data_IF_025052725734
#
_entry.id   IF_025052725734
#
_cell.length_a   1.000
_cell.length_b   1.000
_cell.length_c   1.000
_cell.angle_alpha   90.00
_cell.angle_beta   90.00
_cell.angle_gamma   90.00
#
_symmetry.space_group_name_H-M   'P 1'
#
loop_
_entity.id
_entity.type
_entity.pdbx_description
1 polymer ?
#
# COMPACT_ATOMS: atom_id res chain seq x y z
N UNK A 1 -21.98 26.60 -12.59
CA UNK A 1 -20.82 27.21 -11.51
C UNK A 1 -21.18 26.33 -10.32
N UNK A 2 -19.63 25.95 -10.41
CA UNK A 2 -19.24 25.23 -9.85
C UNK A 2 -18.88 25.37 -8.18
N UNK A 3 -18.90 25.55 -7.36
CA UNK A 3 -18.01 26.27 -5.81
C UNK A 3 -17.01 25.32 -5.76
N UNK A 4 -16.25 26.41 -5.78
CA UNK A 4 -14.66 25.43 -5.64
C UNK A 4 -14.85 25.52 -4.29
N UNK A 5 -14.65 24.09 -3.40
CA UNK A 5 -14.56 24.43 -1.75
C UNK A 5 -13.25 23.79 -1.51
N UNK A 6 -13.18 24.91 -0.70
CA UNK A 6 -11.85 25.06 -0.15
C UNK A 6 -11.40 23.86 1.10
N UNK A 7 -10.82 22.96 1.13
CA UNK A 7 -10.72 22.06 2.33
C UNK A 7 -10.16 22.92 3.41
N UNK A 8 -11.22 23.11 4.50
CA UNK A 8 -10.63 23.16 5.89
C UNK A 8 -10.43 21.82 6.37
N UNK A 9 -9.13 21.82 6.24
CA UNK A 9 -8.29 20.78 7.43
C UNK A 9 -8.98 20.73 8.70
N UNK A 10 -9.35 20.03 9.49
CA UNK A 10 -10.33 20.10 10.39
C UNK A 10 -8.88 19.92 11.73
N UNK A 11 -9.45 19.91 12.79
CA UNK A 11 -8.73 20.41 13.79
C UNK A 11 -7.69 18.98 14.47
N UNK A 12 -8.57 18.29 13.62
CA UNK A 12 -8.40 16.56 14.19
C UNK A 12 -7.31 16.02 13.29
N UNK A 13 -7.72 16.66 12.19
CA UNK A 13 -6.72 15.96 10.80
C UNK A 13 -5.37 16.53 11.15
N UNK A 14 -5.13 18.21 12.01
CA UNK A 14 -3.93 18.76 12.12
C UNK A 14 -2.97 18.13 13.21
N UNK A 15 -4.20 18.14 14.76
CA UNK A 15 -3.36 16.92 15.39
C UNK A 15 -2.94 15.55 15.23
N UNK A 16 -3.50 14.82 14.37
CA UNK A 16 -2.80 13.42 14.09
C UNK A 16 -1.51 13.75 12.98
N UNK A 17 -1.61 14.94 12.14
CA UNK A 17 -0.53 14.87 11.37
C UNK A 17 0.50 15.46 12.53
N UNK A 18 0.66 16.20 13.48
CA UNK A 18 0.73 16.96 14.67
C UNK A 18 1.37 15.61 15.24
N UNK A 19 0.51 14.94 15.45
CA UNK A 19 0.81 13.81 16.65
C UNK A 19 1.87 12.80 15.88
N UNK A 20 1.32 12.06 14.34
CA UNK A 20 2.45 11.59 13.83
C UNK A 20 3.66 12.17 13.36
N UNK A 21 3.77 13.43 13.07
CA UNK A 21 5.26 13.98 12.96
C UNK A 21 5.90 14.40 14.28
N UNK A 22 5.45 14.01 15.80
CA UNK A 22 6.09 14.14 16.73
C UNK A 22 6.37 13.21 16.82
N UNK A 23 5.75 11.93 16.52
CA UNK A 23 6.06 10.77 16.93
C UNK A 23 7.21 10.16 15.88
N UNK A 24 7.18 10.41 14.79
CA UNK A 24 8.41 9.63 13.77
C UNK A 24 9.66 10.72 14.22
N UNK A 25 9.14 12.29 14.39
CA UNK A 25 10.21 13.19 14.98
C UNK A 25 11.41 12.49 15.79
N UNK A 26 10.75 12.27 17.07
CA UNK A 26 11.33 11.03 18.33
C UNK A 26 11.45 9.96 18.07
N UNK A 27 11.38 9.43 17.36
CA UNK A 27 11.89 7.59 17.12
C UNK A 27 10.79 6.77 17.86
N UNK A 28 9.48 7.13 18.74
CA UNK A 28 9.20 6.30 19.73
C UNK A 28 7.64 5.85 19.35
N UNK A 29 7.26 6.00 17.99
CA UNK A 29 6.01 5.10 17.66
C UNK A 29 6.27 3.35 17.79
N UNK A 30 5.39 3.06 18.55
CA UNK A 30 5.42 1.99 19.28
C UNK A 30 5.73 0.93 18.06
N UNK A 31 6.43 -0.43 18.01
CA UNK A 31 6.47 -1.15 16.94
C UNK A 31 7.80 -0.70 15.40
N UNK A 32 8.11 0.34 15.54
CA UNK A 32 8.74 0.50 14.68
C UNK A 32 10.29 1.25 14.66
N UNK A 33 11.28 0.55 14.47
CA UNK A 33 12.59 1.22 14.51
C UNK A 33 13.34 2.53 13.41
N UNK A 34 12.79 3.27 13.94
CA UNK A 34 13.24 4.41 13.32
C UNK A 34 14.17 5.62 13.69
N UNK A 35 14.87 6.15 12.81
CA UNK A 35 15.85 7.01 13.64
C UNK A 35 15.24 8.51 13.67
N UNK A 36 14.77 8.90 14.35
CA UNK A 36 14.69 10.12 15.32
C UNK A 36 14.70 10.98 13.78
N UNK A 37 13.43 12.16 13.28
CA UNK A 37 13.21 12.80 12.35
C UNK A 37 13.27 12.21 11.16
N UNK A 38 12.92 10.91 11.02
CA UNK A 38 12.99 10.19 9.56
C UNK A 38 11.78 9.79 9.62
N UNK A 39 10.91 10.58 8.19
CA UNK A 39 9.78 10.35 8.02
C UNK A 39 9.45 8.82 7.39
N UNK A 40 10.50 8.73 6.25
CA UNK A 40 10.14 7.98 5.24
C UNK A 40 11.58 6.95 5.30
N UNK A 41 11.35 5.26 5.38
CA UNK A 41 12.79 4.45 5.40
C UNK A 41 12.82 3.80 4.08
N UNK A 42 13.93 3.19 3.86
CA UNK A 42 14.42 2.54 3.06
C UNK A 42 13.77 1.11 2.94
N UNK A 43 12.69 0.62 4.49
CA UNK A 43 12.13 -0.36 4.33
C UNK A 43 10.50 0.19 3.98
N UNK A 44 9.92 1.30 3.76
CA UNK A 44 9.15 1.67 3.34
C UNK A 44 8.89 1.67 1.53
N UNK A 45 10.53 2.07 1.08
CA UNK A 45 10.07 1.84 -0.71
C UNK A 45 10.24 0.25 -0.62
N UNK A 46 10.91 -0.63 0.03
CA UNK A 46 11.30 -2.02 0.15
C UNK A 46 9.82 -2.41 0.24
N UNK A 47 9.12 -2.20 1.19
CA UNK A 47 7.07 -2.49 0.76
C UNK A 47 6.96 -2.24 -0.18
N UNK A 48 6.98 -1.17 -0.76
CA UNK A 48 6.12 -0.76 -1.88
C UNK A 48 6.70 -1.33 -3.42
N UNK A 49 7.49 -1.75 -2.97
CA UNK A 49 8.58 -1.87 -4.48
C UNK A 49 7.90 -3.69 -4.32
N UNK A 50 7.88 -4.30 -3.46
CA UNK A 50 7.68 -5.84 -2.68
C UNK A 50 6.16 -6.24 -3.34
N UNK A 51 4.95 -5.01 -3.37
CA UNK A 51 3.95 -5.08 -3.67
C UNK A 51 3.86 -4.74 -4.86
N UNK A 52 4.67 -3.76 -5.94
CA UNK A 52 4.76 -4.05 -7.22
C UNK A 52 5.07 -4.69 -8.23
N UNK A 53 6.37 -5.15 -7.52
CA UNK A 53 7.12 -6.46 -8.13
C UNK A 53 5.58 -8.04 -8.13
N UNK A 54 5.24 -8.15 -7.13
CA UNK A 54 4.32 -9.18 -6.98
C UNK A 54 2.56 -8.24 -7.80
N UNK A 55 2.41 -7.15 -7.91
CA UNK A 55 1.39 -7.11 -8.96
C UNK A 55 1.72 -7.13 -10.43
N UNK A 56 2.58 -6.36 -10.54
CA UNK A 56 3.41 -7.18 -12.05
C UNK A 56 3.80 -8.49 -12.51
N UNK A 57 3.44 -9.28 -11.55
CA UNK A 57 3.89 -10.53 -11.57
C UNK A 57 2.37 -11.47 -11.95
N UNK A 58 1.41 -10.68 -11.34
CA UNK A 58 -0.16 -10.93 -11.61
C UNK A 58 -0.25 -11.55 -12.84
N UNK A 59 -0.72 -12.67 -13.50
CA UNK A 59 -1.44 -12.92 -14.45
C UNK A 59 -2.72 -12.67 -15.15
N UNK A 60 -2.66 -12.08 -16.45
CA UNK A 60 -3.64 -11.18 -16.82
C UNK A 60 -4.28 -12.02 -17.94
N UNK A 61 -3.69 -13.15 -18.76
CA UNK A 61 -4.65 -14.15 -19.31
C UNK A 61 -6.02 -15.22 -18.22
N UNK A 62 -6.79 -15.31 -19.03
CA UNK A 62 -8.13 -16.13 -18.06
C UNK A 62 -7.72 -17.33 -18.31
N UNK A 63 -6.98 -18.28 -19.35
CA UNK A 63 -6.48 -19.54 -19.21
C UNK A 63 -5.61 -19.65 -18.41
N UNK A 64 -4.24 -18.81 -18.39
CA UNK A 64 -3.07 -18.47 -17.22
C UNK A 64 -3.50 -18.90 -15.82
N UNK A 65 -4.89 -18.26 -15.65
CA UNK A 65 -5.23 -18.10 -14.07
C UNK A 65 -6.10 -19.37 -13.90
N UNK A 66 -6.75 -20.18 -14.78
CA UNK A 66 -7.25 -21.19 -14.28
C UNK A 66 -6.54 -22.59 -14.02
N UNK A 67 -5.63 -22.46 -15.32
CA UNK A 67 -4.62 -23.25 -15.39
C UNK A 67 -3.56 -23.30 -14.11
N UNK A 68 -3.30 -22.37 -13.27
CA UNK A 68 -2.76 -22.34 -12.15
C UNK A 68 -3.41 -22.98 -10.76
N UNK A 69 -4.52 -22.38 -11.19
CA UNK A 69 -5.26 -22.93 -9.63
C UNK A 69 -6.48 -23.92 -9.55
N UNK A 70 -7.02 -24.02 -10.83
CA UNK A 70 -7.47 -24.85 -11.24
C UNK A 70 -9.48 -25.05 -10.41
N UNK A 71 -9.92 -23.70 -10.15
CA UNK A 71 -11.23 -23.12 -9.14
C UNK A 71 -12.01 -23.64 -9.78
N UNK A 72 -12.00 -23.06 -11.52
CA UNK A 72 -13.95 -22.94 -11.94
C UNK A 72 -14.45 -23.75 -11.65
N UNK A 73 -13.78 -25.10 -12.05
CA UNK A 73 -15.26 -26.14 -11.57
C UNK A 73 -15.93 -26.22 -9.72
N UNK A 74 -15.42 -25.25 -9.03
CA UNK A 74 -16.02 -24.74 -7.77
C UNK A 74 -16.72 -24.09 -7.67
N UNK A 75 -17.44 -23.62 -8.84
CA UNK A 75 -18.74 -22.59 -9.58
C UNK A 75 -19.19 -21.82 -8.20
N UNK A 76 -17.60 -21.28 -7.60
CA UNK A 76 -18.37 -20.12 -6.61
C UNK A 76 -18.45 -19.02 -7.39
N UNK A 77 -19.43 -18.29 -7.71
CA UNK A 77 -19.82 -16.87 -8.07
C UNK A 77 -18.42 -16.10 -6.99
N UNK A 78 -18.24 -15.03 -8.39
CA UNK A 78 -17.44 -14.09 -7.87
C UNK A 78 -15.51 -14.76 -7.87
N UNK A 79 -15.55 -15.89 -7.79
CA UNK A 79 -13.68 -16.56 -7.75
C UNK A 79 -13.71 -17.39 -9.39
N UNK A 80 -14.37 -16.76 -10.10
CA UNK A 80 -14.07 -17.06 -11.19
C UNK A 80 -13.30 -17.04 -12.00
N UNK A 81 -12.08 -17.68 -12.68
CA UNK A 81 -10.46 -17.09 -13.64
C UNK A 81 -11.51 -15.46 -14.26
N UNK A 82 -12.31 -15.20 -14.96
CA UNK A 82 -12.74 -14.32 -15.05
C UNK A 82 -13.11 -12.99 -13.97
N UNK A 83 -13.28 -13.19 -13.37
CA UNK A 83 -13.65 -12.51 -11.71
C UNK A 83 -12.42 -12.13 -11.50
N UNK A 84 -11.56 -12.80 -11.29
CA UNK A 84 -10.22 -13.11 -10.59
C UNK A 84 -9.07 -11.98 -11.80
N UNK A 85 -9.10 -12.11 -12.90
CA UNK A 85 -8.56 -11.36 -14.44
C UNK A 85 -9.02 -9.96 -13.96
N UNK A 86 -9.95 -9.29 -13.79
CA UNK A 86 -10.70 -7.82 -13.58
C UNK A 86 -9.98 -7.62 -12.29
N UNK A 87 -9.62 -8.62 -11.08
CA UNK A 87 -8.76 -7.78 -10.03
C UNK A 87 -7.33 -7.87 -10.32
N UNK A 88 -7.00 -8.85 -10.80
CA UNK A 88 -5.49 -8.79 -11.52
C UNK A 88 -5.12 -7.58 -12.14
N UNK A 89 -6.03 -7.51 -12.91
CA UNK A 89 -5.75 -6.12 -14.27
C UNK A 89 -5.10 -4.94 -13.73
N UNK A 90 -6.43 -4.68 -12.67
CA UNK A 90 -6.14 -3.65 -11.60
C UNK A 90 -5.09 -3.35 -11.00
N UNK A 91 -4.44 -4.51 -10.17
CA UNK A 91 -4.00 -4.26 -9.39
C UNK A 91 -2.34 -4.43 -10.04
N UNK A 92 -2.10 -4.86 -11.49
CA UNK A 92 -0.94 -5.07 -12.03
C UNK A 92 -1.07 -3.72 -13.09
N UNK A 93 -1.93 -2.35 -13.19
CA UNK A 93 -2.23 -1.80 -13.80
C UNK A 93 -1.93 -0.05 -12.45
N UNK A 94 -2.54 -0.77 -11.36
CA UNK A 94 -1.87 0.38 -9.93
C UNK A 94 0.34 0.16 -10.03
N UNK A 95 0.22 -1.29 -9.98
CA UNK A 95 1.44 -1.24 -10.06
C UNK A 95 2.54 -0.80 -10.81
N UNK A 96 1.93 -0.96 -12.42
CA UNK A 96 2.71 0.18 -13.40
C UNK A 96 2.52 1.47 -13.21
N UNK A 97 1.67 2.08 -11.98
CA UNK A 97 1.85 3.50 -12.37
C UNK A 97 2.70 3.99 -10.82
N UNK A 98 3.62 3.15 -10.31
CA UNK A 98 4.59 3.45 -9.42
C UNK A 98 5.75 3.82 -9.94
N UNK A 99 6.28 2.88 -11.24
CA UNK A 99 7.89 3.75 -11.74
C UNK A 99 7.70 5.19 -11.91
N UNK A 100 6.28 5.86 -12.80
CA UNK A 100 6.29 7.16 -13.11
C UNK A 100 6.47 8.00 -11.65
N UNK A 101 6.18 7.75 -10.76
CA UNK A 101 6.08 8.48 -9.67
C UNK A 101 6.91 7.82 -8.92
N UNK A 102 7.49 7.22 -8.75
CA UNK A 102 9.48 7.22 -8.29
C UNK A 102 9.73 8.33 -8.53
N UNK A 103 9.84 7.79 -10.50
CA UNK A 103 10.30 8.76 -10.96
C UNK A 103 10.11 10.43 -11.16
N UNK A 104 8.77 10.61 -10.56
CA UNK A 104 8.64 12.34 -10.40
C UNK A 104 9.16 12.34 -9.37
N UNK A 105 8.87 11.94 -7.78
CA UNK A 105 9.38 11.96 -6.51
C UNK A 105 10.91 11.94 -6.32
N UNK A 106 11.77 11.48 -7.17
CA UNK A 106 12.97 11.75 -7.13
C UNK A 106 13.52 13.02 -7.73
N UNK A 107 13.08 13.10 -8.89
CA UNK A 107 13.14 14.51 -9.71
C UNK A 107 12.72 15.51 -8.65
N UNK A 108 11.83 15.80 -8.20
CA UNK A 108 11.07 16.99 -6.96
C UNK A 108 11.84 16.78 -6.38
N UNK A 109 12.24 15.81 -5.41
CA UNK A 109 13.18 15.51 -4.07
C UNK A 109 15.08 16.12 -4.76
N UNK A 110 15.63 15.90 -5.66
CA UNK A 110 16.63 16.41 -6.08
C UNK A 110 16.49 17.86 -6.50
N UNK A 111 15.29 18.06 -7.29
CA UNK A 111 15.01 19.99 -7.05
C UNK A 111 15.34 20.63 -5.66
N UNK A 112 14.06 20.26 -5.01
CA UNK A 112 13.95 20.75 -3.76
C UNK A 112 15.24 20.87 -3.08
N UNK A 113 16.69 20.00 -3.16
CA UNK A 113 17.64 19.56 -2.60
C UNK A 113 18.99 20.46 -2.65
N UNK A 114 18.75 20.42 -3.71
CA UNK A 114 19.35 21.57 -4.72
C UNK A 114 19.00 23.16 -4.52
N UNK A 115 17.66 23.16 -4.45
CA UNK A 115 17.78 24.63 -4.91
C UNK A 115 17.27 25.26 -3.00
N UNK A 116 17.24 24.36 -2.39
CA UNK A 116 17.29 25.03 -0.89
C UNK A 116 18.99 24.72 -0.45
N UNK A 117 19.83 24.86 -0.96
CA UNK A 117 21.29 25.02 -1.14
C UNK A 117 21.52 26.36 -1.83
N UNK A 118 20.84 26.25 -3.18
CA UNK A 118 21.08 28.20 -3.71
C UNK A 118 20.49 28.70 -3.15
N UNK A 119 19.34 28.62 -2.18
CA UNK A 119 18.11 29.35 -1.45
C UNK A 119 19.10 29.80 -0.16
N UNK A 120 19.60 28.98 0.45
CA UNK A 120 20.34 28.99 1.47
C UNK A 120 21.77 30.02 1.56
N UNK A 121 22.20 29.92 0.65
CA UNK A 121 23.66 30.74 0.34
C UNK A 121 22.99 32.41 0.01
N UNK A 122 22.19 32.33 -1.19
CA UNK A 122 21.44 33.86 -1.09
C UNK A 122 20.85 34.65 -0.29
N UNK A 123 19.83 33.28 0.28
CA UNK A 123 19.35 34.65 1.77
C UNK A 123 20.78 34.92 2.50
N UNK A 124 21.49 34.06 2.85
CA UNK A 124 22.81 34.34 3.58
C UNK A 124 23.26 35.81 3.06
N UNK A 125 23.67 36.02 1.82
CA UNK A 125 24.65 36.72 1.02
C UNK A 125 23.71 38.17 1.66
N UNK A 126 22.57 38.39 1.01
CA UNK A 126 21.27 38.87 1.11
C UNK A 126 21.29 39.70 2.35
N UNK A 127 21.29 39.02 3.93
CA UNK A 127 21.23 38.91 5.16
C UNK A 127 22.29 39.82 5.60
N UNK A 128 23.47 39.15 5.24
CA UNK A 128 24.63 39.62 5.15
C UNK A 128 24.96 41.14 5.09
N UNK A 129 24.39 41.35 3.71
CA UNK A 129 24.46 42.72 3.63
C UNK A 129 23.43 43.59 4.32
N UNK A 130 22.46 43.45 4.10
CA UNK A 130 21.63 44.60 4.66
C UNK A 130 21.60 44.62 6.15
N UNK A 131 22.42 43.69 7.30
CA UNK A 131 22.70 43.94 8.26
C UNK A 131 24.11 44.31 8.50
N UNK A 132 24.49 45.22 7.83
CA UNK A 132 25.71 46.09 7.66
C UNK A 132 25.44 47.10 7.37
N UNK A 133 23.49 47.67 6.53
CA UNK A 133 23.35 48.69 6.29
C UNK A 133 23.17 49.93 7.80
N UNK A 134 23.22 51.26 7.45
CA UNK A 134 23.16 51.47 8.89
C UNK A 134 21.27 52.01 9.34
N UNK A 135 20.71 52.04 7.93
CA UNK A 135 19.29 52.15 7.88
C UNK A 135 19.21 50.72 9.11
N UNK A 136 19.85 49.20 8.70
CA UNK A 136 19.15 48.35 9.53
C UNK A 136 19.68 48.27 11.32
N UNK A 137 21.25 48.79 10.97
CA UNK A 137 21.75 49.07 12.44
C UNK A 137 20.72 49.89 13.43
N UNK A 138 20.44 51.10 12.91
CA UNK A 138 19.72 51.88 13.48
C UNK A 138 17.85 51.19 14.02
N UNK A 139 18.11 50.98 13.04
CA UNK A 139 16.46 50.00 13.22
C UNK A 139 16.81 49.09 14.65
N UNK A 140 17.67 48.55 14.49
CA UNK A 140 17.40 46.94 15.63
C UNK A 140 17.72 47.68 17.32
N UNK A 141 18.41 48.96 17.60
CA UNK A 141 17.88 49.64 18.62
C UNK A 141 16.35 49.95 18.62
N UNK A 142 15.57 50.29 17.96
CA UNK A 142 14.17 49.94 18.18
C UNK A 142 13.55 49.13 18.20
N UNK A 143 13.74 47.97 18.17
CA UNK A 143 13.07 46.54 18.38
C UNK A 143 13.23 45.83 19.83
N UNK A 144 14.22 46.08 20.39
CA UNK A 144 14.58 45.60 21.10
C UNK A 144 13.40 44.94 22.01
N UNK A 145 12.96 43.79 22.10
CA UNK A 145 11.43 43.53 22.93
C UNK A 145 10.32 43.20 22.15
N UNK A 146 10.43 43.60 20.80
CA UNK A 146 9.26 43.08 19.93
C UNK A 146 9.23 41.74 19.55
N UNK A 147 8.25 41.09 19.30
CA UNK A 147 8.23 39.48 18.46
C UNK A 147 7.64 39.90 16.89
N UNK A 148 8.20 39.03 16.46
CA UNK A 148 8.51 39.02 14.66
C UNK A 148 6.92 39.78 14.26
N UNK A 149 5.96 39.26 14.42
CA UNK A 149 4.43 40.19 14.19
C UNK A 149 4.06 40.96 14.71
N UNK A 150 4.89 41.96 15.86
CA UNK A 150 4.87 43.36 16.03
C UNK A 150 5.85 44.28 14.89
N UNK A 151 7.42 43.10 14.59
CA UNK A 151 8.09 43.95 13.60
C UNK A 151 7.47 44.15 12.63
N UNK A 152 6.65 43.38 12.29
CA UNK A 152 5.55 43.22 10.59
C UNK A 152 4.51 44.22 10.65
N UNK A 153 4.52 44.98 12.06
CA UNK A 153 3.27 45.87 11.68
C UNK A 153 4.16 47.25 12.30
N UNK A 154 5.06 47.22 12.54
CA UNK A 154 5.61 48.72 12.27
C UNK A 154 5.93 49.45 11.07
N UNK A 155 6.36 51.07 11.27
CA UNK A 155 6.14 52.11 10.62
C UNK A 155 7.57 51.48 9.26
N UNK A 156 7.33 51.95 8.22
CA UNK A 156 8.33 52.17 7.27
C UNK A 156 9.50 52.99 7.33
N UNK A 157 10.58 52.14 7.20
CA UNK A 157 11.97 53.26 7.64
C UNK A 157 11.92 53.98 6.00
N UNK A 158 12.66 55.47 6.30
CA UNK A 158 12.99 55.96 4.92
C UNK A 158 14.82 55.74 4.92
N UNK A 159 14.85 55.04 3.83
CA UNK A 159 16.16 54.49 3.36
C UNK A 159 16.93 56.06 3.05
N UNK A 160 18.33 55.79 3.28
CA UNK A 160 18.78 56.78 2.59
C UNK A 160 19.65 57.14 1.86
N UNK A 161 19.83 58.14 0.83
CA UNK A 161 20.87 58.35 -0.40
C UNK A 161 21.27 57.21 -1.12
N UNK A 162 22.32 56.39 -0.92
CA UNK A 162 22.85 55.41 -1.51
C UNK A 162 22.28 53.94 -1.52
N UNK A 163 21.06 53.79 -0.07
CA UNK A 163 20.62 52.59 0.07
C UNK A 163 19.61 53.03 -0.60
N UNK A 164 18.58 53.28 -1.32
CA UNK A 164 17.72 53.92 -2.60
C UNK A 164 18.20 53.47 -3.59
N UNK A 165 19.20 53.84 -3.70
CA UNK A 165 19.44 53.48 -5.44
C UNK A 165 19.38 51.74 -5.47
N UNK A 166 19.77 51.00 -4.62
CA UNK A 166 20.41 49.41 -4.60
C UNK A 166 19.23 48.39 -3.92
N UNK A 167 17.52 49.20 -3.75
CA UNK A 167 16.41 48.66 -3.39
C UNK A 167 15.88 48.34 -4.85
N UNK A 168 15.52 48.42 -5.68
CA UNK A 168 15.32 48.23 -7.24
C UNK A 168 15.91 46.97 -7.47
N UNK A 169 17.23 46.36 -7.46
CA UNK A 169 17.82 45.34 -7.27
C UNK A 169 17.80 44.40 -6.62
N UNK A 170 17.34 44.33 -5.30
CA UNK A 170 16.91 43.81 -3.79
C UNK A 170 15.53 43.44 -4.55
N UNK A 171 14.18 44.15 -4.94
CA UNK A 171 13.17 43.67 -5.29
C UNK A 171 12.99 42.81 -6.61
N UNK A 172 14.06 43.14 -7.53
CA UNK A 172 13.97 42.28 -9.01
C UNK A 172 14.36 40.92 -8.18
N UNK A 173 15.26 40.85 -7.21
CA UNK A 173 16.00 39.52 -6.22
C UNK A 173 14.53 38.58 -5.95
N UNK A 174 13.99 39.63 -4.84
CA UNK A 174 13.03 38.94 -4.38
C UNK A 174 11.62 38.61 -5.38
N UNK A 175 10.84 39.44 -6.43
CA UNK A 175 10.57 38.59 -7.36
C UNK A 175 10.94 37.36 -8.11
N UNK A 176 12.41 37.25 -8.23
CA UNK A 176 12.77 36.18 -9.17
C UNK A 176 12.27 34.88 -7.80
N UNK A 177 12.73 34.87 -6.28
CA UNK A 177 12.58 34.26 -5.30
C UNK A 177 11.07 33.58 -5.35
N UNK A 178 10.70 34.45 -4.99
CA UNK A 178 9.11 34.53 -5.20
C UNK A 178 8.40 33.08 -6.24
N UNK A 179 9.15 33.39 -7.70
CA UNK A 179 8.81 33.09 -8.89
C UNK A 179 8.91 31.57 -8.45
N UNK A 180 10.38 31.29 -8.24
CA UNK A 180 11.07 29.75 -8.45
C UNK A 180 10.51 28.67 -6.97
N UNK A 181 10.21 29.38 -5.88
CA UNK A 181 9.46 29.12 -4.84
C UNK A 181 8.02 28.77 -5.60
N UNK A 182 7.57 29.42 -6.02
CA UNK A 182 5.91 29.14 -5.91
C UNK A 182 6.07 27.65 -7.54
N UNK A 183 6.97 27.72 -8.42
CA UNK A 183 7.41 26.67 -9.19
C UNK A 183 7.42 25.44 -8.04
N UNK A 184 8.33 25.49 -7.39
CA UNK A 184 8.45 23.86 -6.51
C UNK A 184 7.61 23.84 -5.36
N UNK A 185 6.57 25.07 -5.20
CA UNK A 185 5.25 24.62 -4.42
C UNK A 185 4.65 23.77 -5.64
N UNK A 186 4.12 24.39 -6.75
CA UNK A 186 3.38 23.53 -7.54
C UNK A 186 3.79 22.09 -8.30
N UNK A 187 5.11 22.15 -8.14
CA UNK A 187 5.67 20.48 -8.50
C UNK A 187 5.90 19.45 -7.27
N UNK A 188 5.78 20.27 -6.07
CA UNK A 188 5.47 19.59 -4.44
C UNK A 188 4.29 19.03 -4.43
N UNK A 189 3.28 19.87 -4.99
CA UNK A 189 1.75 19.85 -4.39
C UNK A 189 0.82 18.62 -5.65
N UNK A 190 1.74 18.93 -6.65
CA UNK A 190 1.68 17.76 -7.99
C UNK A 190 2.07 16.45 -7.69
N UNK A 191 3.01 16.18 -6.95
CA UNK A 191 3.58 15.27 -6.64
C UNK A 191 2.84 14.39 -5.45
N UNK A 192 2.42 15.47 -4.18
CA UNK A 192 1.81 14.93 -3.46
C UNK A 192 0.31 14.11 -3.71
N UNK A 193 -0.20 15.16 -4.53
CA UNK A 193 -1.63 14.73 -5.08
C UNK A 193 -1.52 12.95 -5.88
N UNK A 194 -0.41 12.90 -6.56
CA UNK A 194 -0.26 11.66 -7.40
C UNK A 194 0.10 10.78 -6.19
N UNK A 195 0.87 10.94 -4.88
CA UNK A 195 1.28 9.50 -3.93
C UNK A 195 0.00 9.87 -2.97
N UNK A 196 -1.35 10.52 -3.15
CA UNK A 196 -2.54 10.23 -2.62
C UNK A 196 -3.43 9.65 -3.17
N UNK A 197 -3.56 9.72 -4.69
CA UNK A 197 -4.38 8.63 -5.78
C UNK A 197 -3.88 7.75 -5.71
N UNK A 198 -2.68 7.56 -5.64
CA UNK A 198 -1.81 5.96 -5.58
C UNK A 198 -2.54 5.49 -4.04
N UNK A 199 -2.16 6.31 -2.99
CA UNK A 199 -3.06 5.31 -1.82
C UNK A 199 -4.14 5.15 -1.61
N UNK A 200 -4.84 5.88 -2.14
CA UNK A 200 -6.58 5.83 -2.16
C UNK A 200 -7.03 4.77 -3.17
N UNK A 201 -6.30 4.20 -4.38
CA UNK A 201 -6.40 3.30 -5.03
C UNK A 201 -6.22 1.82 -4.27
N UNK A 202 -5.60 1.76 -3.35
CA UNK A 202 -5.29 0.73 -2.40
C UNK A 202 -6.23 0.71 -1.36
N UNK A 203 -6.47 1.72 -1.17
CA UNK A 203 -7.02 1.74 0.02
C UNK A 203 -8.66 1.49 -0.06
N UNK A 204 -8.98 2.25 -1.35
CA UNK A 204 -10.53 2.11 -1.21
C UNK A 204 -11.31 1.23 -2.14
N UNK A 205 -10.51 0.87 -3.28
CA UNK A 205 -10.13 -0.27 -4.21
C UNK A 205 -9.99 -1.37 -4.08
N UNK A 206 -8.66 -1.94 -4.43
CA UNK A 206 -8.06 -3.09 -4.53
C UNK A 206 -8.18 -3.71 -2.87
N UNK A 207 -7.77 -2.74 -1.75
CA UNK A 207 -7.98 -3.66 -0.71
C UNK A 207 -9.49 -4.10 -0.02
N UNK A 208 -10.21 -3.86 -0.16
CA UNK A 208 -11.77 -4.17 0.09
C UNK A 208 -11.65 -5.46 -1.20
N UNK A 209 -12.04 -5.22 -2.68
CA UNK A 209 -11.98 -6.04 -3.71
C UNK A 209 -11.26 -7.51 -3.61
N UNK A 210 -9.93 -7.21 -2.55
CA UNK A 210 -8.76 -8.34 -2.51
C UNK A 210 -9.40 -9.31 -1.62
N UNK A 211 -10.17 -8.53 0.01
CA UNK A 211 -10.69 -9.01 0.77
C UNK A 211 -11.83 -9.83 0.66
N UNK A 212 -12.47 -9.29 -0.37
CA UNK A 212 -13.79 -9.82 -0.84
C UNK A 212 -13.81 -11.63 -1.37
N UNK A 213 -12.32 -11.51 -2.22
CA UNK A 213 -12.01 -12.81 -2.98
C UNK A 213 -11.68 -13.55 -1.68
N UNK A 214 -10.89 -13.16 -0.90
CA UNK A 214 -10.50 -14.00 0.69
C UNK A 214 -11.54 -14.67 1.10
N UNK A 215 -12.47 -13.47 1.14
CA UNK A 215 -13.57 -13.84 2.48
C UNK A 215 -14.67 -15.22 1.57
N UNK A 216 -14.60 -15.10 0.11
CA UNK A 216 -15.25 -15.97 -1.06
C UNK A 216 -14.54 -17.37 -0.71
N UNK A 217 -13.27 -17.56 -0.31
CA UNK A 217 -12.26 -18.55 -0.68
C UNK A 217 -12.79 -19.57 0.86
N UNK A 218 -13.62 -18.88 1.88
CA UNK A 218 -13.69 -18.95 3.62
C UNK A 218 -15.45 -19.77 3.32
N UNK A 219 -16.08 -19.33 2.14
CA UNK A 219 -17.42 -19.12 2.21
C UNK A 219 -17.95 -21.05 2.35
N UNK A 220 -17.29 -21.45 1.56
CA UNK A 220 -17.84 -23.09 1.47
C UNK A 220 -17.32 -23.94 2.07
N UNK A 221 -18.32 -24.26 2.43
CA UNK A 221 -18.12 -25.72 3.63
C UNK A 221 -17.52 -26.96 3.33
N UNK A 222 -16.23 -27.00 2.30
CA UNK A 222 -15.95 -28.41 1.70
C UNK A 222 -15.66 -29.62 2.99
N UNK A 223 -14.99 -29.14 4.27
CA UNK A 223 -14.58 -29.68 5.42
C UNK A 223 -16.19 -30.66 5.81
N UNK A 224 -17.42 -30.46 5.80
CA UNK A 224 -18.47 -30.87 6.08
C UNK A 224 -18.73 -31.94 5.10
N UNK A 225 -18.77 -31.04 3.91
CA UNK A 225 -18.96 -32.46 2.59
C UNK A 225 -18.43 -33.44 2.38
N UNK A 226 -16.72 -33.23 2.80
CA UNK A 226 -15.77 -34.43 2.93
C UNK A 226 -16.56 -35.53 3.94
N UNK A 227 -16.89 -34.91 5.04
CA UNK A 227 -17.16 -35.58 6.54
C UNK A 227 -18.56 -36.48 6.17
N UNK A 228 -19.61 -35.90 5.25
CA UNK A 228 -20.19 -36.84 4.97
C UNK A 228 -20.28 -37.71 4.07
N UNK A 229 -18.99 -37.64 2.88
CA UNK A 229 -18.78 -38.64 1.86
C UNK A 229 -18.14 -39.92 2.67
N UNK A 230 -17.16 -39.61 3.90
CA UNK A 230 -16.37 -40.05 4.76
C UNK A 230 -17.92 -40.96 5.69
N UNK A 231 -18.64 -40.34 6.20
CA UNK A 231 -19.93 -40.91 6.71
C UNK A 231 -20.24 -42.23 5.86
N UNK A 232 -21.31 -41.54 4.45
CA UNK A 232 -21.52 -42.47 3.45
C UNK A 232 -20.66 -43.57 3.36
N UNK A 233 -19.23 -43.39 2.86
CA UNK A 233 -18.08 -44.92 2.38
C UNK A 233 -18.51 -45.36 3.85
N UNK A 234 -18.13 -45.65 5.36
CA UNK A 234 -18.65 -46.16 5.90
C UNK A 234 -19.90 -46.96 6.23
N UNK A 235 -21.11 -46.34 5.65
CA UNK A 235 -22.61 -46.98 5.93
C UNK A 235 -22.33 -48.18 4.37
N UNK A 236 -21.64 -47.52 3.62
CA UNK A 236 -21.44 -48.69 2.02
C UNK A 236 -20.53 -49.88 2.64
N UNK A 237 -19.36 -49.54 3.05
CA UNK A 237 -18.51 -50.38 3.53
C UNK A 237 -19.09 -51.25 4.75
N UNK A 238 -20.07 -51.26 5.33
CA UNK A 238 -21.09 -51.71 5.98
C UNK A 238 -22.11 -52.77 5.30
N UNK A 239 -22.42 -52.23 5.02
CA UNK A 239 -23.96 -52.73 4.07
C UNK A 239 -23.38 -53.94 2.63
N UNK A 240 -21.86 -53.48 2.36
CA UNK A 240 -20.80 -54.76 1.25
C UNK A 240 -20.77 -55.81 2.69
N UNK A 241 -19.99 -55.43 3.80
CA UNK A 241 -19.52 -56.76 4.25
C UNK A 241 -20.97 -57.68 4.54
N UNK A 242 -22.22 -57.11 4.80
CA UNK A 242 -23.47 -57.67 5.21
C UNK A 242 -23.74 -58.63 4.17
N UNK A 243 -23.52 -57.81 2.96
CA UNK A 243 -23.99 -58.80 1.76
C UNK A 243 -22.88 -59.74 1.08
N UNK A 244 -21.31 -59.48 1.29
CA UNK A 244 -20.76 -60.80 1.25
C UNK A 244 -20.96 -61.82 2.48
N UNK A 245 -21.64 -61.40 3.54
CA UNK A 245 -22.22 -62.42 4.60
C UNK A 245 -23.55 -63.14 3.96
N UNK A 246 -24.21 -62.89 3.15
CA UNK A 246 -25.33 -63.26 2.75
C UNK A 246 -25.33 -64.16 1.66
N UNK A 247 -24.04 -63.97 0.89
CA UNK A 247 -23.63 -64.55 -0.30
C UNK A 247 -22.99 -65.80 -0.04
N UNK A 248 -22.47 -65.65 1.09
CA UNK A 248 -22.02 -67.01 1.80
C UNK A 248 -22.85 -67.95 2.24
N UNK A 249 -23.97 -67.28 2.96
CA UNK A 249 -24.72 -68.26 3.39
C UNK A 249 -25.45 -69.35 2.04
N UNK A 250 -25.59 -68.91 0.89
CA UNK A 250 -26.38 -69.39 -0.45
C UNK A 250 -24.70 -70.28 -0.64
N UNK A 251 -23.90 -70.36 -0.29
CA UNK A 251 -22.49 -71.29 -0.82
C UNK A 251 -22.74 -72.54 0.01
N UNK A 252 -22.42 -73.89 -0.72
CA UNK A 252 -22.45 -75.07 -0.15
C UNK A 252 -21.02 -75.64 0.26
N UNK A 253 -20.09 -74.27 0.20
CA UNK A 253 -18.63 -74.59 0.12
C UNK A 253 -18.20 -73.87 1.32
N UNK A 254 -17.83 -74.54 2.98
CA UNK A 254 -17.28 -73.69 3.62
C UNK A 254 -15.65 -73.47 3.49
N UNK A 255 -14.98 -72.41 2.79
CA UNK A 255 -13.61 -72.30 2.27
C UNK A 255 -13.75 -70.43 3.47
N UNK A 256 -13.02 -70.57 4.43
CA UNK A 256 -11.66 -69.53 4.66
C UNK A 256 -12.63 -68.55 5.30
N UNK A 257 -12.44 -67.77 6.47
CA UNK A 257 -12.09 -66.98 7.23
C UNK A 257 -10.05 -66.45 7.19
N UNK A 258 -9.86 -66.02 5.38
CA UNK A 258 -8.79 -65.17 5.21
C UNK A 258 -8.87 -63.72 4.14
N UNK A 259 -9.87 -63.02 4.42
CA UNK A 259 -9.75 -61.80 3.69
C UNK A 259 -10.41 -60.48 4.62
N UNK A 260 -9.78 -60.19 5.80
CA UNK A 260 -9.75 -59.30 6.50
C UNK A 260 -8.37 -57.97 5.76
N UNK A 261 -9.87 -57.43 5.19
CA UNK A 261 -9.14 -56.03 4.04
C UNK A 261 -9.31 -55.89 3.30
N UNK A 262 -9.74 -54.63 2.90
CA UNK A 262 -10.06 -53.68 1.19
C UNK A 262 -9.44 -54.44 0.41
N UNK A 263 -10.02 -54.54 -1.02
CA UNK A 263 -9.33 -55.23 -1.98
C UNK A 263 -8.95 -56.67 -1.61
N UNK A 264 -10.09 -57.92 -2.65
CA UNK A 264 -9.87 -59.06 -2.81
C UNK A 264 -10.82 -59.59 -3.89
N UNK A 265 -10.61 -59.98 -4.54
CA UNK A 265 -11.93 -60.29 -6.00
C UNK A 265 -11.91 -61.93 -5.62
N UNK A 266 -13.38 -62.46 -5.70
CA UNK A 266 -13.58 -63.70 -6.61
C UNK A 266 -14.42 -63.56 -7.04
N UNK A 267 -14.68 -64.12 -8.29
CA UNK A 267 -15.79 -64.48 -9.51
C UNK A 267 -15.74 -65.87 -8.43
N UNK A 268 -17.16 -66.36 -8.12
CA UNK A 268 -17.73 -67.21 -7.62
C UNK A 268 -18.88 -68.09 -9.21
N UNK A 269 -18.29 -68.68 -10.15
CA UNK A 269 -19.60 -68.88 -11.31
C UNK A 269 -19.88 -70.27 -10.72
N UNK A 270 -19.89 -70.88 -9.58
CA UNK A 270 -20.79 -71.72 -9.16
C UNK A 270 -22.47 -72.19 -8.59
N UNK A 271 -22.92 -70.65 -8.48
CA UNK A 271 -23.96 -70.85 -7.72
C UNK A 271 -25.15 -70.32 -8.66
N UNK A 272 -26.18 -71.37 -8.27
CA UNK A 272 -27.22 -71.62 -9.34
C UNK A 272 -28.26 -70.98 -8.33
N UNK A 273 -28.94 -69.86 -8.27
CA UNK A 273 -30.39 -69.51 -7.57
C UNK A 273 -30.72 -67.96 -7.94
N UNK A 274 -32.26 -67.98 -8.09
CA UNK A 274 -32.78 -66.72 -7.96
C UNK A 274 -32.52 -65.20 -7.03
N UNK A 275 -32.06 -65.93 -5.53
CA UNK A 275 -31.48 -64.74 -4.37
C UNK A 275 -30.39 -64.57 -4.78
N UNK A 276 -29.35 -65.75 -4.87
CA UNK A 276 -27.78 -65.55 -4.75
C UNK A 276 -27.53 -64.85 -6.24
N UNK A 277 -28.16 -64.68 -7.18
CA UNK A 277 -28.51 -63.42 -8.32
C UNK A 277 -28.49 -62.42 -8.12
N UNK A 278 -29.45 -61.77 -7.64
CA UNK A 278 -30.22 -60.70 -7.16
C UNK A 278 -29.01 -60.03 -5.40
N UNK A 279 -28.21 -61.10 -4.77
CA UNK A 279 -27.67 -60.33 -3.45
C UNK A 279 -26.01 -60.08 -4.32
N UNK A 280 -25.99 -60.58 -5.48
CA UNK A 280 -24.69 -60.65 -6.47
C UNK A 280 -25.00 -58.87 -6.82
N UNK A 281 -26.11 -58.60 -7.79
CA UNK A 281 -26.61 -57.53 -8.35
C UNK A 281 -26.85 -56.60 -7.82
N UNK A 282 -27.19 -56.58 -6.24
CA UNK A 282 -26.99 -55.46 -5.39
C UNK A 282 -25.23 -55.21 -4.60
N UNK A 283 -24.61 -56.26 -4.09
CA UNK A 283 -23.31 -56.17 -3.73
C UNK A 283 -22.81 -55.14 -5.31
N UNK A 284 -22.90 -55.62 -6.28
CA UNK A 284 -22.43 -54.60 -7.76
C UNK A 284 -23.06 -53.30 -7.32
N UNK A 285 -23.98 -52.82 -7.74
CA UNK A 285 -24.46 -51.56 -7.46
C UNK A 285 -24.09 -51.22 -5.99
N UNK A 286 -23.27 -51.82 -5.19
CA UNK A 286 -23.56 -51.04 -3.88
C UNK A 286 -21.66 -50.78 -4.04
N UNK A 287 -20.90 -51.34 -4.80
CA UNK A 287 -19.75 -50.93 -4.88
C UNK A 287 -18.99 -50.44 -5.96
N UNK A 288 -20.19 -50.07 -7.46
CA UNK A 288 -19.95 -49.38 -8.03
C UNK A 288 -20.38 -47.84 -7.48
N UNK A 289 -21.25 -47.98 -6.66
CA UNK A 289 -21.76 -46.38 -5.43
C UNK A 289 -20.77 -46.19 -4.75
N UNK A 290 -19.86 -47.12 -4.11
CA UNK A 290 -18.20 -46.84 -3.29
C UNK A 290 -17.51 -45.97 -4.17
N UNK A 291 -17.14 -46.58 -5.56
CA UNK A 291 -16.29 -46.05 -6.27
C UNK A 291 -16.75 -44.87 -6.68
N UNK A 292 -17.82 -44.34 -7.13
CA UNK A 292 -18.51 -43.13 -7.04
C UNK A 292 -17.90 -41.70 -6.21
N UNK A 293 -18.45 -42.29 -4.61
CA UNK A 293 -18.28 -41.80 -3.38
C UNK A 293 -16.80 -41.59 -3.42
N UNK A 294 -15.95 -42.45 -3.42
CA UNK A 294 -14.13 -42.80 -3.77
C UNK A 294 -13.57 -41.49 -4.30
N UNK A 295 -14.18 -41.87 -5.42
CA UNK A 295 -14.43 -40.52 -6.96
C UNK A 295 -14.59 -39.15 -6.34
N UNK A 296 -15.39 -39.06 -5.53
CA UNK A 296 -16.05 -37.98 -5.20
C UNK A 296 -15.07 -36.99 -4.02
N UNK A 297 -14.82 -37.87 -3.05
CA UNK A 297 -13.90 -37.53 -2.00
C UNK A 297 -12.38 -37.29 -2.72
N UNK A 298 -11.95 -37.52 -3.46
CA UNK A 298 -10.59 -37.83 -4.21
C UNK A 298 -10.63 -36.39 -5.17
N UNK A 299 -11.76 -36.08 -5.67
CA UNK A 299 -11.80 -35.24 -6.66
C UNK A 299 -12.25 -33.78 -5.46
N UNK A 300 -13.13 -33.77 -4.46
CA UNK A 300 -13.08 -32.88 -3.46
C UNK A 300 -11.74 -32.40 -2.73
N UNK A 301 -11.09 -33.27 -2.46
CA UNK A 301 -9.91 -33.04 -1.68
C UNK A 301 -8.37 -32.49 -2.23
N UNK A 302 -8.81 -32.50 -3.90
CA UNK A 302 -7.76 -32.21 -4.75
C UNK A 302 -8.43 -30.66 -4.92
N UNK A 303 -9.06 -30.67 -4.87
CA UNK A 303 -10.04 -29.01 -4.98
C UNK A 303 -9.74 -28.40 -4.17
N UNK A 304 -10.37 -28.53 -2.66
CA UNK A 304 -9.91 -27.81 -1.71
C UNK A 304 -8.41 -27.70 -1.55
N UNK A 305 -7.72 -28.09 -1.59
CA UNK A 305 -6.12 -27.98 -1.58
C UNK A 305 -5.77 -27.05 -2.36
N UNK A 306 -5.85 -27.12 -3.95
CA UNK A 306 -6.10 -25.42 -4.30
C UNK A 306 -6.94 -24.83 -3.90
N UNK A 307 -8.21 -24.75 -3.71
CA UNK A 307 -8.57 -23.42 -3.20
C UNK A 307 -8.00 -22.76 -1.68
N UNK A 308 -7.71 -23.76 -1.13
CA UNK A 308 -6.38 -23.11 -0.28
C UNK A 308 -5.27 -22.93 -0.14
N UNK A 309 -4.44 -23.22 -1.05
CA UNK A 309 -3.49 -22.78 -1.95
C UNK A 309 -3.49 -21.08 -2.87
N UNK A 310 -4.97 -21.14 -3.66
CA UNK A 310 -5.32 -20.03 -3.74
C UNK A 310 -5.66 -18.95 -2.96
N UNK A 311 -6.34 -19.03 -1.78
CA UNK A 311 -6.61 -18.13 -0.41
C UNK A 311 -5.22 -17.32 0.00
N UNK A 312 -4.05 -19.03 0.39
CA UNK A 312 -2.84 -18.68 0.71
C UNK A 312 -2.29 -17.21 0.02
N UNK A 313 -2.09 -17.24 -1.40
CA UNK A 313 -1.72 -17.05 -2.52
C UNK A 313 -2.52 -15.31 -2.32
N UNK A 314 -3.87 -15.17 -2.23
CA UNK A 314 -4.56 -14.38 -2.13
C UNK A 314 -4.41 -13.32 -0.71
N UNK A 315 -3.99 -13.61 0.44
CA UNK A 315 -3.55 -13.12 1.66
C UNK A 315 -2.12 -12.84 1.56
N UNK A 316 -1.17 -13.69 1.22
CA UNK A 316 0.11 -13.02 0.61
C UNK A 316 0.20 -11.63 0.02
N UNK A 317 -0.98 -11.52 -0.82
CA UNK A 317 -1.28 -10.56 -1.56
C UNK A 317 -1.65 -8.83 -0.89
N UNK A 318 -2.46 -9.36 0.44
CA UNK A 318 -3.39 -8.63 1.16
C UNK A 318 -1.93 -8.25 2.35
N UNK A 319 -1.09 -9.10 2.43
CA UNK A 319 -0.66 -8.57 3.40
C UNK A 319 1.12 -7.54 2.66
N UNK A 320 0.94 -7.65 1.22
CA UNK A 320 2.09 -6.74 0.68
C UNK A 320 1.54 -5.51 0.26
N UNK A 321 0.15 -5.52 0.12
CA UNK A 321 -0.66 -4.37 -0.55
C UNK A 321 -1.30 -3.64 0.83
N UNK A 322 -1.18 -4.12 2.04
CA UNK A 322 -1.53 -3.58 3.01
C UNK A 322 0.17 -2.65 3.85
N UNK A 323 1.37 -3.48 3.73
CA UNK A 323 2.80 -2.95 3.75
C UNK A 323 2.63 -1.88 2.91
N UNK A 324 2.20 -1.58 1.78
CA UNK A 324 2.48 -0.61 0.37
C UNK A 324 1.64 0.60 0.85
N UNK A 325 0.16 0.02 1.38
CA UNK A 325 -0.41 1.19 1.92
C UNK A 325 -0.12 2.21 3.28
N UNK A 326 0.52 1.47 4.01
CA UNK A 326 1.16 1.84 5.17
C UNK A 326 1.95 2.87 4.90
N UNK A 327 2.87 1.96 3.95
CA UNK A 327 4.42 2.85 3.59
C UNK A 327 3.86 3.95 2.55
N UNK A 328 2.98 4.46 1.76
CA UNK A 328 2.54 5.00 1.00
C UNK A 328 2.04 6.21 1.88
N UNK A 329 1.31 6.07 2.65
CA UNK A 329 1.04 7.38 4.10
C UNK A 329 2.31 7.38 4.66
N UNK A 330 3.18 6.84 4.85
CA UNK A 330 4.50 7.63 5.30
C UNK A 330 4.73 8.65 4.63
N UNK A 331 4.62 7.88 2.64
CA UNK A 331 5.35 9.10 1.64
C UNK A 331 4.42 10.22 1.65
N UNK A 332 3.08 10.06 2.00
CA UNK A 332 2.18 11.72 1.58
C UNK A 332 2.33 12.50 2.93
N UNK A 333 2.97 11.82 3.61
CA UNK A 333 3.00 12.79 4.96
C UNK A 333 4.41 13.40 5.07
N UNK A 334 5.81 13.18 4.68
CA UNK A 334 6.32 13.71 4.24
C UNK A 334 6.50 14.31 3.29
N UNK A 335 5.54 14.27 2.08
CA UNK A 335 5.24 15.26 1.00
C UNK A 335 4.39 16.36 1.87
N UNK A 336 3.06 16.30 2.46
CA UNK A 336 2.53 17.20 3.15
C UNK A 336 3.35 18.13 3.86
N UNK A 337 4.62 17.55 4.82
CA UNK A 337 5.12 18.45 5.59
C UNK A 337 6.18 19.29 4.77
N UNK A 338 6.78 18.93 3.45
CA UNK A 338 7.68 19.65 2.41
C UNK A 338 6.85 20.39 1.94
N UNK A 339 5.37 20.13 1.55
CA UNK A 339 4.52 21.16 1.27
C UNK A 339 4.31 22.42 2.00
N UNK A 340 4.13 21.98 3.43
CA UNK A 340 3.66 23.28 4.42
C UNK A 340 4.78 23.78 4.83
N UNK A 341 6.22 23.51 4.63
CA UNK A 341 7.33 24.60 4.74
C UNK A 341 7.36 25.25 3.44
N UNK A 342 6.83 24.99 2.00
CA UNK A 342 6.99 25.44 0.62
C UNK A 342 5.66 26.58 1.13
N UNK A 343 4.66 26.23 1.32
CA UNK A 343 4.05 27.45 1.55
C UNK A 343 3.76 28.51 2.11
N UNK A 344 4.41 28.06 3.19
CA UNK A 344 4.88 28.83 4.35
C UNK A 344 6.00 29.87 4.22
N UNK A 345 6.78 29.69 2.98
CA UNK A 345 8.09 30.32 2.83
C UNK A 345 7.28 30.91 1.58
N UNK A 346 6.18 30.78 0.49
CA UNK A 346 5.78 31.71 -0.07
C UNK A 346 5.07 32.78 0.45
N UNK A 347 4.05 32.07 1.37
CA UNK A 347 3.17 33.67 2.39
C UNK A 347 4.52 34.32 3.38
N UNK A 348 5.61 33.71 3.91
CA UNK A 348 6.51 35.16 3.97
C UNK A 348 6.87 36.02 2.91
N UNK A 349 7.11 35.77 1.70
CA UNK A 349 7.25 36.83 0.58
C UNK A 349 5.61 37.56 0.26
N UNK A 350 4.98 37.11 0.49
CA UNK A 350 4.07 38.27 0.29
C UNK A 350 3.80 39.18 1.28
N UNK A 351 3.55 40.61 0.64
CA UNK A 351 3.48 41.74 1.07
C UNK A 351 4.88 41.89 1.30
N UNK A 352 5.56 41.51 0.72
CA UNK A 352 7.25 42.60 0.91
C UNK A 352 7.08 43.42 0.33
N UNK A 353 7.21 44.36 0.67
CA UNK A 353 7.57 45.95 -0.69
C UNK A 353 8.40 46.62 -0.01
N UNK A 354 9.04 47.65 -0.82
CA UNK A 354 9.42 48.69 -1.11
C UNK A 354 9.64 49.31 0.53
N UNK A 355 9.06 48.92 1.35
CA UNK A 355 8.97 49.94 2.24
C UNK A 355 8.88 49.19 3.56
N UNK A 356 9.07 48.45 3.75
CA UNK A 356 9.32 47.39 4.85
C UNK A 356 10.17 47.37 5.49
N UNK A 357 10.48 47.07 6.92
CA UNK A 357 11.32 47.34 8.00
C UNK A 357 12.52 46.27 7.50
N UNK A 358 13.82 46.73 7.42
CA UNK A 358 15.39 45.78 6.92
C UNK A 358 15.16 44.71 7.93
N UNK A 359 14.97 44.79 9.11
CA UNK A 359 15.03 44.03 10.05
C UNK A 359 13.82 42.50 10.35
N UNK A 360 12.51 43.13 9.43
CA UNK A 360 11.31 42.36 9.58
C UNK A 360 11.59 41.16 8.32
N UNK A 361 12.34 42.07 7.09
CA UNK A 361 12.88 41.35 6.09
C UNK A 361 14.07 40.31 6.27
N UNK A 362 15.09 40.78 7.33
CA UNK A 362 16.10 39.76 7.32
C UNK A 362 15.39 39.06 8.06
N UNK A 363 14.62 39.08 9.56
CA UNK A 363 14.26 38.09 10.31
C UNK A 363 13.20 36.46 9.09
N UNK A 364 12.63 37.61 8.61
CA UNK A 364 11.02 36.04 7.48
C UNK A 364 12.32 35.54 6.64
N UNK A 365 13.53 36.05 5.67
CA UNK A 365 14.45 35.36 5.13
C UNK A 365 15.31 34.26 5.81
N UNK A 366 15.99 34.74 7.19
CA UNK A 366 16.22 33.96 8.09
C UNK A 366 15.42 32.42 8.36
N UNK A 367 13.85 32.96 8.73
CA UNK A 367 12.56 31.73 8.64
C UNK A 367 13.08 30.93 7.71
N UNK A 368 12.55 31.48 6.81
CA UNK A 368 12.78 30.90 5.54
C UNK A 368 13.84 29.86 5.37
N UNK A 369 15.20 30.47 5.33
CA UNK A 369 15.83 29.58 5.24
C UNK A 369 16.04 28.47 6.14
N UNK A 370 15.75 28.51 7.05
CA UNK A 370 15.56 27.33 8.29
C UNK A 370 14.91 26.60 7.93
N UNK A 371 13.68 26.64 6.61
CA UNK A 371 12.65 25.98 6.46
C UNK A 371 13.12 25.49 5.65
N UNK A 372 13.98 26.15 4.63
CA UNK A 372 14.10 25.38 3.62
C UNK A 372 15.69 24.25 3.60
N UNK A 373 16.40 24.36 4.83
CA UNK A 373 17.15 23.51 5.35
C UNK A 373 16.25 22.75 6.00
N UNK A 374 15.46 22.09 6.40
CA UNK A 374 14.77 21.50 6.96
C UNK A 374 14.12 20.62 5.65
N UNK A 375 13.52 20.89 4.40
CA UNK A 375 13.30 20.75 3.25
C UNK A 375 14.61 20.08 2.91
N UNK A 376 15.52 20.24 2.61
CA UNK A 376 17.02 19.93 1.91
C UNK A 376 17.33 18.40 2.45
N UNK A 377 17.02 18.03 4.36
CA UNK A 377 16.98 16.98 4.81
C UNK A 377 16.46 16.46 4.53
N UNK A 378 14.93 16.78 4.77
CA UNK A 378 13.95 15.59 4.18
C UNK A 378 13.87 14.98 2.70
N UNK A 379 14.32 15.98 1.82
CA UNK A 379 14.45 15.37 0.60
C UNK A 379 15.69 14.72 0.17
N UNK A 380 16.53 14.91 0.87
CA UNK A 380 17.77 13.84 1.21
C UNK A 380 17.78 12.34 1.95
N UNK A 381 16.95 12.52 2.61
CA UNK A 381 16.44 11.18 3.51
C UNK A 381 15.63 10.73 2.05
N UNK A 382 14.74 11.18 1.69
CA UNK A 382 14.24 10.49 0.38
C UNK A 382 14.43 9.85 -0.09
N UNK A 383 15.30 10.73 -1.07
CA UNK A 383 16.40 10.20 -1.97
C UNK A 383 17.43 9.06 -1.54
N UNK A 384 18.15 8.85 -0.10
CA UNK A 384 18.55 8.01 0.43
C UNK A 384 17.79 6.86 0.33
N UNK A 385 16.76 7.07 0.82
CA UNK A 385 15.65 5.97 0.89
C UNK A 385 15.40 5.30 -0.55
N UNK A 386 15.23 5.98 -1.60
CA UNK A 386 15.29 5.32 -2.69
C UNK A 386 16.33 4.61 -2.99
N UNK A 387 17.62 5.12 -2.94
CA UNK A 387 19.18 4.14 -3.50
C UNK A 387 18.97 3.24 -2.49
N UNK A 388 19.00 3.34 -1.60
CA UNK A 388 19.54 2.01 -0.44
C UNK A 388 18.32 0.78 -0.95
N UNK A 389 17.07 1.39 -1.45
CA UNK A 389 15.70 0.32 -2.07
C UNK A 389 15.91 -0.33 -2.87
N UNK A 390 16.97 0.17 -3.84
CA UNK A 390 17.79 -0.24 -5.55
C UNK A 390 18.46 -1.79 -4.95
N UNK A 391 19.43 -1.72 -3.84
CA UNK A 391 20.28 -2.40 -3.37
C UNK A 391 20.19 -3.92 -2.88
N UNK A 392 19.06 -4.33 -2.96
CA UNK A 392 18.64 -5.58 -2.43
C UNK A 392 17.48 -5.89 -3.03
N UNK A 393 17.54 -6.31 -3.82
CA UNK A 393 16.66 -7.26 -5.16
C UNK A 393 17.06 -8.59 -4.81
#
# INVERSE_FOLDING_TARGET
MLAIQDEIKTAEEINSLTTDFMGAVSGTLRGVERGPGLLVTNDDIKKIKRYVNAGLALPTDINEIEQLYKYDQLNISGLYSADMQILYQNMRNHASSWSPLESSMKAVGSDLHVFADNFTSSSQSIINYLTRLPSYISGVGKIGGLTPEEIDNLPEIQLTGDEKQKIPALMELIEELKTVITEHSKSTQTTKSQITLFKHEITNSLKPALGLKIALCNSHNFDEEIKAFNERLDILNQRIDEKYAEIEQYSQSKWWGLFGGIVGFIVTSSIYGTKARQARDELEALIAERREVQAKIAASSAVLASLRAFETSLQELQIRIEDAAGSSSNLESLWELIQTYVDASCKKLDGVTNAMYLVSFVSRLTTMTENWLTIKQQAGDLLTAFNNATSAS
#
